data_IF_687785984705
#
_entry.id   IF_687785984705
#
_cell.length_a   1.000
_cell.length_b   1.000
_cell.length_c   1.000
_cell.angle_alpha   90.00
_cell.angle_beta   90.00
_cell.angle_gamma   90.00
#
_symmetry.space_group_name_H-M   'P 1'
#
loop_
_entity.id
_entity.type
_entity.pdbx_description
1 polymer ?
#
# COMPACT_ATOMS: atom_id res chain seq x y z
N UNK A 1 23.62 -17.66 -10.94
CA UNK A 1 23.37 -17.09 -12.21
C UNK A 1 21.42 -17.68 -12.80
N UNK A 2 21.26 -16.44 -13.89
CA UNK A 2 20.02 -16.97 -14.05
C UNK A 2 20.43 -17.95 -15.38
N UNK A 3 19.13 -18.93 -15.51
CA UNK A 3 19.08 -20.20 -16.58
C UNK A 3 17.65 -19.79 -17.45
N UNK A 4 18.51 -19.12 -18.72
CA UNK A 4 16.89 -18.93 -19.57
C UNK A 4 16.75 -19.88 -20.69
N UNK A 5 16.79 -21.27 -20.41
CA UNK A 5 16.73 -22.43 -20.84
C UNK A 5 15.36 -23.18 -20.59
N UNK A 6 15.33 -22.59 -18.73
CA UNK A 6 14.10 -23.16 -17.92
C UNK A 6 12.88 -21.84 -18.81
N UNK A 7 13.23 -20.21 -19.47
CA UNK A 7 12.19 -19.61 -19.74
C UNK A 7 10.58 -20.25 -20.09
N UNK A 8 10.69 -21.74 -21.20
CA UNK A 8 9.74 -22.04 -21.99
C UNK A 8 8.70 -22.72 -20.79
N UNK A 9 9.53 -23.64 -19.57
CA UNK A 9 8.77 -24.50 -18.96
C UNK A 9 8.11 -22.97 -17.85
N UNK A 10 8.90 -22.27 -17.26
CA UNK A 10 8.08 -21.05 -16.66
C UNK A 10 6.56 -20.54 -17.12
N UNK A 11 6.89 -20.59 -18.39
CA UNK A 11 5.81 -19.30 -18.80
C UNK A 11 4.63 -20.34 -19.58
N UNK A 12 4.61 -21.78 -19.56
CA UNK A 12 3.71 -22.71 -19.01
C UNK A 12 2.76 -23.06 -17.46
N UNK A 13 3.87 -22.55 -16.47
CA UNK A 13 3.42 -23.04 -15.49
C UNK A 13 2.41 -21.73 -14.84
N UNK A 14 3.60 -20.53 -15.66
CA UNK A 14 2.28 -19.31 -15.41
C UNK A 14 1.08 -19.59 -15.56
N UNK A 15 0.89 -19.71 -17.12
CA UNK A 15 -0.30 -20.08 -17.82
C UNK A 15 -1.49 -20.74 -17.03
N UNK A 16 -0.76 -22.06 -16.96
CA UNK A 16 -1.70 -23.12 -15.87
C UNK A 16 -2.23 -22.36 -14.63
N UNK A 17 -1.36 -21.85 -13.94
CA UNK A 17 -1.58 -20.86 -12.64
C UNK A 17 -2.90 -19.78 -12.90
N UNK A 18 -2.79 -19.26 -14.23
CA UNK A 18 -3.95 -18.02 -14.45
C UNK A 18 -4.70 -19.00 -14.97
N UNK A 19 -4.55 -19.88 -16.20
CA UNK A 19 -6.31 -20.54 -16.20
C UNK A 19 -6.66 -21.54 -14.84
N UNK A 20 -5.99 -22.17 -13.87
CA UNK A 20 -6.80 -22.73 -12.57
C UNK A 20 -7.59 -21.67 -12.00
N UNK A 21 -6.75 -20.26 -11.57
CA UNK A 21 -7.38 -18.95 -11.23
C UNK A 21 -8.40 -17.91 -11.60
N UNK A 22 -8.58 -18.68 -12.99
CA UNK A 22 -9.39 -17.71 -13.35
C UNK A 22 -8.98 -16.66 -13.99
N UNK A 23 -7.80 -15.76 -13.89
CA UNK A 23 -7.04 -15.05 -14.36
C UNK A 23 -7.20 -14.27 -15.72
N UNK A 24 -7.16 -15.63 -16.75
CA UNK A 24 -7.01 -15.63 -17.91
C UNK A 24 -8.40 -14.33 -18.48
N UNK A 25 -9.59 -14.74 -17.69
CA UNK A 25 -10.85 -14.06 -18.16
C UNK A 25 -10.84 -12.67 -17.49
N UNK A 26 -10.36 -12.21 -16.13
CA UNK A 26 -10.17 -11.08 -15.60
C UNK A 26 -9.77 -9.96 -17.13
N UNK A 27 -8.71 -10.82 -17.41
CA UNK A 27 -7.51 -10.16 -18.58
C UNK A 27 -7.81 -9.90 -19.88
N UNK A 28 -8.57 -10.86 -20.37
CA UNK A 28 -9.38 -10.77 -21.50
C UNK A 28 -8.65 -11.88 -22.64
N UNK A 29 -8.11 -12.82 -21.86
CA UNK A 29 -7.12 -13.71 -22.98
C UNK A 29 -8.23 -15.39 -23.43
N UNK A 30 -8.12 -15.67 -24.09
CA UNK A 30 -9.01 -16.52 -24.38
C UNK A 30 -7.83 -17.87 -24.88
N UNK A 31 -6.39 -17.77 -25.47
CA UNK A 31 -5.37 -18.58 -24.94
C UNK A 31 -4.03 -18.11 -24.96
N UNK A 32 -2.90 -19.05 -24.71
CA UNK A 32 -1.45 -18.67 -24.46
C UNK A 32 -1.17 -17.82 -25.21
N UNK A 33 -0.39 -16.60 -24.86
CA UNK A 33 0.36 -15.87 -25.74
C UNK A 33 1.54 -16.61 -26.81
N UNK A 34 1.67 -16.16 -27.79
CA UNK A 34 2.83 -16.60 -28.59
C UNK A 34 4.10 -16.14 -27.76
N UNK A 35 5.40 -16.67 -27.94
CA UNK A 35 6.85 -16.72 -27.11
C UNK A 35 7.12 -15.26 -27.49
N UNK A 36 6.79 -14.22 -28.65
CA UNK A 36 7.60 -13.25 -28.77
C UNK A 36 6.64 -12.02 -28.27
N UNK A 37 5.80 -12.21 -27.84
CA UNK A 37 4.08 -11.85 -26.85
C UNK A 37 4.67 -11.97 -25.81
N UNK A 38 4.96 -13.05 -24.96
CA UNK A 38 4.78 -13.29 -23.58
C UNK A 38 5.57 -12.60 -22.84
N UNK A 39 6.62 -12.13 -22.85
CA UNK A 39 7.01 -10.81 -22.11
C UNK A 39 6.56 -9.42 -21.99
N UNK A 40 5.49 -9.29 -22.50
CA UNK A 40 5.09 -7.86 -22.83
C UNK A 40 3.39 -8.76 -22.08
N UNK A 41 3.09 -8.86 -22.13
CA UNK A 41 2.04 -10.03 -21.40
C UNK A 41 2.08 -10.07 -20.12
N UNK A 42 3.66 -10.49 -19.77
CA UNK A 42 3.70 -10.73 -18.24
C UNK A 42 3.71 -9.22 -17.53
N UNK A 43 4.44 -8.20 -18.51
CA UNK A 43 4.65 -6.85 -17.85
C UNK A 43 2.94 -6.45 -17.41
N UNK A 44 2.36 -6.71 -18.26
CA UNK A 44 0.48 -6.34 -18.19
C UNK A 44 -0.26 -7.06 -17.38
N UNK A 45 0.08 -8.72 -16.71
CA UNK A 45 -0.17 -9.33 -15.40
C UNK A 45 0.62 -8.87 -14.13
N UNK A 46 1.54 -7.91 -14.53
CA UNK A 46 2.32 -7.75 -13.40
C UNK A 46 1.49 -6.40 -12.65
N UNK A 47 1.48 -5.24 -13.77
CA UNK A 47 0.49 -4.55 -13.27
C UNK A 47 -0.80 -4.55 -12.98
N UNK A 48 -1.36 -5.58 -13.33
CA UNK A 48 -2.97 -5.87 -13.00
C UNK A 48 -2.94 -6.21 -11.35
N UNK A 49 -2.19 -7.14 -11.37
CA UNK A 49 -1.94 -8.19 -9.71
C UNK A 49 -1.45 -6.77 -8.66
N UNK A 50 -0.58 -5.54 -9.09
CA UNK A 50 -0.65 -4.61 -8.71
C UNK A 50 -1.53 -3.43 -8.10
N UNK A 51 -2.07 -3.71 -9.58
CA UNK A 51 -3.63 -2.77 -9.00
C UNK A 51 -4.46 -3.54 -7.95
N UNK A 52 -4.27 -4.53 -8.00
CA UNK A 52 -5.54 -5.58 -7.69
C UNK A 52 -4.92 -5.75 -5.93
N UNK A 53 -3.68 -5.33 -5.69
CA UNK A 53 -2.96 -5.73 -4.32
C UNK A 53 -2.60 -4.48 -3.93
N UNK A 54 -2.56 -2.99 -4.44
CA UNK A 54 -2.90 -2.18 -4.08
C UNK A 54 -4.84 -1.32 -3.88
N UNK A 55 -5.15 -2.17 -3.93
CA UNK A 55 -6.63 -1.46 -4.05
C UNK A 55 -7.19 -1.63 -2.33
N UNK A 56 -7.54 -0.52 -1.80
CA UNK A 56 -7.88 -0.48 -0.44
C UNK A 56 -9.21 -1.12 -0.33
N UNK A 57 -9.19 -1.96 0.11
CA UNK A 57 -10.58 -2.38 0.27
C UNK A 57 -10.65 -2.46 1.68
N UNK A 58 -12.30 -2.22 2.45
CA UNK A 58 -12.92 -2.04 3.52
C UNK A 58 -12.57 -3.74 4.59
N UNK A 59 -11.61 -3.79 5.96
CA UNK A 59 -11.74 -4.69 6.45
C UNK A 59 -12.90 -4.48 7.55
N UNK A 60 -14.35 -5.14 7.53
CA UNK A 60 -15.18 -4.47 8.01
C UNK A 60 -15.99 -3.30 7.81
N UNK A 61 -16.48 -3.20 8.90
CA UNK A 61 -18.27 -2.26 9.27
C UNK A 61 -17.68 -1.72 9.94
N UNK A 62 -18.40 0.15 10.14
CA UNK A 62 -17.90 0.55 11.25
C UNK A 62 -19.16 0.41 12.24
N UNK A 63 -18.41 0.39 13.97
CA UNK A 63 -19.57 0.68 14.57
C UNK A 63 -19.69 2.47 15.13
N UNK A 64 -21.11 2.84 15.36
CA UNK A 64 -21.33 4.38 16.00
C UNK A 64 -20.62 4.30 17.59
N UNK A 65 -20.01 4.96 17.59
CA UNK A 65 -19.16 5.50 18.94
C UNK A 65 -18.00 4.40 19.24
N UNK A 66 -17.41 3.77 18.32
CA UNK A 66 -16.47 2.76 18.40
C UNK A 66 -15.10 3.19 17.66
N UNK A 67 -14.21 3.67 18.27
CA UNK A 67 -13.29 4.28 17.45
C UNK A 67 -12.47 3.25 17.09
N UNK A 68 -11.50 3.50 16.03
CA UNK A 68 -10.56 1.95 15.86
C UNK A 68 -8.98 2.10 16.50
N UNK A 69 -9.09 1.16 17.12
CA UNK A 69 -7.81 0.53 17.92
C UNK A 69 -6.87 -0.80 17.55
N UNK A 70 -5.67 -0.51 17.93
CA UNK A 70 -4.93 -2.00 17.53
C UNK A 70 -4.94 -1.82 15.70
N UNK A 71 -5.10 -3.09 15.05
CA UNK A 71 -4.92 -3.24 13.41
C UNK A 71 -5.68 -2.64 12.63
N UNK A 72 -7.01 -2.34 13.41
CA UNK A 72 -7.66 -1.96 12.41
C UNK A 72 -7.05 -0.06 12.29
N UNK A 73 -6.85 0.87 13.27
CA UNK A 73 -6.42 1.59 13.12
C UNK A 73 -5.02 1.88 12.52
N UNK A 74 -4.04 0.71 12.45
CA UNK A 74 -2.86 0.71 11.76
C UNK A 74 -3.48 0.76 10.29
N UNK A 75 -4.19 -0.28 9.69
CA UNK A 75 -4.54 -0.16 8.25
C UNK A 75 -4.96 0.88 8.12
N UNK A 76 -6.28 1.89 8.71
CA UNK A 76 -7.13 2.67 8.79
C UNK A 76 -5.66 3.90 8.16
N UNK A 77 -5.11 4.09 9.22
CA UNK A 77 -4.02 5.40 9.58
C UNK A 77 -2.97 4.89 8.02
N UNK A 78 -2.12 3.75 7.75
CA UNK A 78 -1.86 3.71 6.51
C UNK A 78 -2.45 4.29 5.43
N UNK A 79 -3.80 3.39 4.78
CA UNK A 79 -4.81 4.31 4.18
C UNK A 79 -5.15 5.54 3.91
N UNK A 80 -5.19 6.51 4.73
CA UNK A 80 -5.22 7.41 4.83
C UNK A 80 -3.86 8.45 4.21
N UNK A 81 -3.02 8.18 5.31
CA UNK A 81 -1.47 8.39 5.00
C UNK A 81 -1.19 7.81 3.19
N UNK A 82 -1.62 7.13 2.46
CA UNK A 82 -1.58 6.97 1.41
C UNK A 82 -1.19 7.87 -0.01
N UNK A 83 -2.26 8.93 0.64
CA UNK A 83 -2.67 9.96 -0.36
C UNK A 83 -1.77 10.92 -0.11
N UNK A 84 -1.36 12.11 -1.18
CA UNK A 84 -0.75 13.77 -0.50
C UNK A 84 -2.16 14.56 0.12
N UNK A 85 -1.82 15.09 1.32
CA UNK A 85 -2.54 15.94 2.53
C UNK A 85 -3.20 17.12 1.72
N UNK A 86 -4.52 17.28 1.48
CA UNK A 86 -4.81 19.03 1.24
C UNK A 86 -5.04 19.69 3.04
N UNK A 87 -3.76 20.61 3.57
CA UNK A 87 -4.34 20.45 4.41
C UNK A 87 -4.57 22.03 4.94
N UNK A 88 -4.87 22.69 5.93
CA UNK A 88 -4.70 24.46 6.32
C UNK A 88 -5.00 25.24 4.95
N UNK A 89 -6.12 24.95 3.82
CA UNK A 89 -5.90 25.76 2.51
C UNK A 89 -4.85 24.83 1.47
N UNK A 90 -3.80 24.37 1.65
CA UNK A 90 -2.69 23.72 1.10
C UNK A 90 -2.78 22.80 0.42
N UNK A 91 -2.55 22.53 -1.00
CA UNK A 91 -2.60 20.77 -1.44
C UNK A 91 -1.12 20.90 -1.61
N UNK A 92 -1.00 19.41 -0.79
CA UNK A 92 0.49 19.31 -0.47
C UNK A 92 0.98 18.88 0.48
N UNK A 93 0.35 19.58 1.17
CA UNK A 93 0.77 19.97 2.45
C UNK A 93 2.02 18.96 3.55
N UNK A 94 1.80 18.22 3.26
CA UNK A 94 2.45 16.70 3.51
C UNK A 94 2.13 15.77 2.56
N UNK A 95 3.18 14.72 1.63
CA UNK A 95 3.34 14.29 0.94
C UNK A 95 2.53 12.81 1.30
N UNK A 96 2.44 12.23 0.68
CA UNK A 96 1.76 10.33 0.98
C UNK A 96 3.10 9.66 1.77
N UNK A 97 2.74 8.84 2.37
CA UNK A 97 3.99 8.64 3.50
C UNK A 97 4.11 7.57 2.29
N UNK A 98 4.14 6.78 1.00
CA UNK A 98 4.75 6.31 0.27
C UNK A 98 5.38 6.72 -0.56
N UNK A 99 5.15 8.01 -1.13
CA UNK A 99 6.06 9.50 -1.90
C UNK A 99 7.32 9.67 -1.31
N UNK A 100 6.91 10.08 0.22
CA UNK A 100 8.00 10.37 0.94
C UNK A 100 9.20 9.62 1.80
N UNK A 101 8.76 7.86 1.10
CA UNK A 101 9.86 7.01 1.58
C UNK A 101 10.46 6.63 -0.36
N UNK A 102 10.04 7.18 -1.03
CA UNK A 102 10.78 7.41 -2.56
C UNK A 102 9.90 6.81 -3.56
N UNK A 103 8.51 6.34 -3.04
CA UNK A 103 7.88 5.66 -4.29
C UNK A 103 7.88 6.23 -5.33
N UNK A 104 8.25 6.08 -6.69
CA UNK A 104 7.28 6.40 -7.96
C UNK A 104 6.50 6.03 -8.99
N UNK A 105 6.20 6.75 -9.79
CA UNK A 105 4.88 6.31 -10.79
C UNK A 105 5.24 4.80 -11.48
N UNK A 106 6.91 4.77 -11.51
CA UNK A 106 7.26 3.35 -12.94
C UNK A 106 7.93 2.32 -11.68
N UNK A 107 7.69 2.54 -10.26
CA UNK A 107 8.76 1.15 -9.21
C UNK A 107 7.83 0.25 -10.08
N UNK A 108 8.59 -0.85 -9.87
CA UNK A 108 8.75 -1.77 -10.09
C UNK A 108 8.13 -2.99 -8.89
N UNK A 109 7.22 -3.87 -8.85
CA UNK A 109 6.39 -4.55 -7.85
C UNK A 109 7.40 -4.42 -6.55
N UNK A 110 8.46 -5.27 -6.91
CA UNK A 110 9.19 -5.40 -5.82
C UNK A 110 9.68 -4.01 -4.93
N UNK A 111 9.57 -2.98 -5.35
CA UNK A 111 9.95 -1.88 -4.50
C UNK A 111 8.83 -1.07 -4.33
N UNK A 112 7.75 -1.48 -4.25
CA UNK A 112 6.33 -1.17 -4.46
C UNK A 112 6.06 -1.99 -2.61
N UNK A 113 6.34 -3.72 -2.83
CA UNK A 113 6.53 -3.69 -1.97
C UNK A 113 7.18 -3.56 -0.43
N UNK A 114 8.79 -3.63 -1.01
CA UNK A 114 9.50 -3.18 -0.05
C UNK A 114 8.65 -1.85 0.77
N UNK A 115 8.46 -0.98 -0.08
CA UNK A 115 7.91 0.41 0.20
C UNK A 115 7.05 0.29 1.26
N UNK A 116 5.80 -0.42 0.50
CA UNK A 116 4.40 -0.99 1.77
C UNK A 116 4.81 -1.27 3.18
N UNK A 117 5.54 -2.23 3.16
CA UNK A 117 6.42 -3.13 4.36
C UNK A 117 7.09 -2.00 5.61
N UNK A 118 7.90 -1.16 4.26
CA UNK A 118 8.37 -0.11 5.16
C UNK A 118 7.12 0.89 6.11
N UNK A 119 6.43 1.54 5.36
CA UNK A 119 5.09 2.17 5.80
C UNK A 119 4.40 1.34 6.58
N UNK A 120 4.15 0.18 6.36
CA UNK A 120 3.62 -0.43 7.68
C UNK A 120 4.06 -0.77 8.93
N UNK A 121 5.68 -1.00 9.00
CA UNK A 121 6.28 -1.35 10.19
C UNK A 121 6.68 0.42 10.84
N UNK A 122 6.37 1.33 9.87
CA UNK A 122 6.70 2.75 11.01
C UNK A 122 5.23 3.09 11.48
N UNK A 123 3.74 2.94 10.44
CA UNK A 123 3.03 3.09 11.70
C UNK A 123 2.68 2.25 12.95
N UNK A 124 3.18 0.95 12.26
CA UNK A 124 2.87 0.24 13.66
C UNK A 124 4.00 0.27 14.89
N UNK A 125 5.08 0.64 14.33
CA UNK A 125 5.99 1.47 15.63
C UNK A 125 5.15 2.71 16.20
N UNK A 126 4.76 3.58 15.58
CA UNK A 126 4.14 4.69 16.08
C UNK A 126 2.93 3.87 16.89
N UNK A 127 1.78 2.93 16.19
CA UNK A 127 0.85 2.32 16.91
C UNK A 127 1.30 1.89 18.63
N UNK A 128 2.75 1.36 18.38
CA UNK A 128 3.60 0.47 19.94
C UNK A 128 3.56 1.64 20.58
N UNK A 129 4.26 2.99 20.16
CA UNK A 129 4.53 3.87 20.84
C UNK A 129 3.01 5.16 21.10
N UNK A 130 2.05 4.42 21.16
CA UNK A 130 0.86 5.26 21.55
C UNK A 130 0.57 6.72 21.02
N UNK A 131 1.49 6.66 19.40
CA UNK A 131 1.25 8.04 18.60
C UNK A 131 2.13 8.94 19.18
N UNK A 132 3.06 9.06 20.23
CA UNK A 132 3.96 9.46 20.77
C UNK A 132 4.96 10.35 19.24
N UNK A 133 4.49 11.88 19.71
CA UNK A 133 5.16 12.70 18.81
C UNK A 133 6.39 13.05 18.49
N UNK A 134 7.39 12.78 19.89
CA UNK A 134 8.57 12.89 20.24
C UNK A 134 9.35 11.11 19.47
N UNK A 135 8.68 10.16 19.16
CA UNK A 135 8.80 9.05 18.27
C UNK A 135 8.80 9.49 17.28
N UNK A 136 7.99 10.33 16.50
CA UNK A 136 7.58 10.53 14.67
C UNK A 136 8.68 10.83 14.62
N UNK A 137 9.71 11.96 15.25
CA UNK A 137 11.05 12.53 14.59
C UNK A 137 12.14 11.96 14.65
N UNK A 138 12.18 10.56 15.69
CA UNK A 138 13.26 10.05 15.61
C UNK A 138 13.21 8.54 15.08
N UNK A 139 11.99 7.97 14.74
CA UNK A 139 11.78 6.74 13.89
C UNK A 139 12.49 6.82 12.50
N UNK A 140 12.47 7.95 11.74
CA UNK A 140 12.86 8.05 10.32
C UNK A 140 13.67 8.59 10.43
N UNK A 141 14.84 8.22 9.44
CA UNK A 141 16.05 8.87 8.90
C UNK A 141 15.61 10.17 7.93
N UNK A 142 14.63 9.91 7.14
CA UNK A 142 14.46 10.91 6.18
C UNK A 142 13.40 12.07 6.67
N UNK A 143 13.16 13.52 7.03
CA UNK A 143 13.06 14.17 7.38
C UNK A 143 11.38 14.64 6.66
N UNK A 144 10.59 14.13 5.45
CA UNK A 144 10.03 13.75 5.21
C UNK A 144 9.35 12.84 5.90
N UNK A 145 9.49 12.06 5.85
CA UNK A 145 8.83 10.74 6.19
C UNK A 145 8.37 11.21 7.96
N UNK A 146 9.63 11.66 8.93
CA UNK A 146 8.91 12.35 9.53
C UNK A 146 7.59 13.00 10.29
N UNK A 147 7.77 14.09 8.95
CA UNK A 147 6.40 14.88 8.79
C UNK A 147 5.70 14.10 8.82
N UNK A 148 5.02 13.13 7.90
CA UNK A 148 3.91 12.75 7.78
C UNK A 148 3.48 11.98 8.88
N UNK A 149 5.05 11.22 10.26
CA UNK A 149 4.22 10.56 10.58
C UNK A 149 3.95 11.85 12.11
N UNK A 150 4.78 12.85 11.89
CA UNK A 150 3.75 13.77 13.12
C UNK A 150 2.86 14.50 12.38
N UNK A 151 2.38 14.68 11.56
CA UNK A 151 1.34 14.70 11.26
C UNK A 151 0.26 13.72 11.45
N UNK A 152 0.35 12.67 11.44
CA UNK A 152 -0.59 11.17 12.07
C UNK A 152 -0.81 11.63 13.03
N UNK A 153 0.09 11.62 14.19
CA UNK A 153 0.26 11.66 15.80
C UNK A 153 -0.50 13.16 15.86
N UNK A 154 -0.89 13.91 15.80
CA UNK A 154 -0.75 15.42 15.85
C UNK A 154 -2.27 15.51 15.26
N UNK A 155 -2.58 15.21 14.08
CA UNK A 155 -4.05 15.45 13.52
C UNK A 155 -5.12 14.02 12.99
N UNK A 156 -4.50 13.15 12.43
CA UNK A 156 -5.00 12.45 11.99
C UNK A 156 -5.72 11.35 13.46
N UNK A 157 -4.95 10.74 14.33
CA UNK A 157 -4.90 9.71 15.26
C UNK A 157 -5.81 10.41 16.28
N UNK A 158 -5.54 11.99 16.64
CA UNK A 158 -6.96 12.15 17.38
C UNK A 158 -8.12 12.86 17.30
N UNK A 159 -8.29 13.11 15.34
CA UNK A 159 -9.42 13.08 15.19
C UNK A 159 -10.08 11.51 15.23
N UNK A 160 -9.54 10.82 14.85
CA UNK A 160 -9.86 8.94 14.86
C UNK A 160 -10.83 8.82 16.45
N UNK A 161 -9.77 9.21 17.00
CA UNK A 161 -10.11 9.18 18.50
C UNK A 161 -11.45 9.51 19.01
N UNK A 162 -11.87 10.54 18.25
CA UNK A 162 -13.08 11.15 18.24
C UNK A 162 -14.59 10.90 18.26
N UNK A 163 -14.07 9.98 16.90
CA UNK A 163 -15.35 8.92 16.55
C UNK A 163 -16.22 8.24 17.31
N UNK A 164 -15.41 8.81 18.89
CA UNK A 164 -16.25 7.85 20.19
C UNK A 164 -17.76 9.27 20.35
N UNK A 165 -17.95 10.47 20.12
CA UNK A 165 -18.46 11.56 20.04
C UNK A 165 -19.68 10.84 19.41
N UNK A 166 -19.93 10.45 18.30
CA UNK A 166 -20.98 9.91 17.38
C UNK A 166 -22.24 9.22 18.43
N UNK A 167 -22.02 9.55 19.51
CA UNK A 167 -23.20 8.67 20.20
C UNK A 167 -23.69 9.87 21.31
N UNK A 168 -22.98 10.96 21.13
CA UNK A 168 -22.88 12.01 22.32
C UNK A 168 -24.28 13.54 21.75
#
# INVERSE_FOLDING_TARGET
>A
AMDPAKLPAIRSQIWTHMRAAEMHRDLGLDDIPDEDDFDDFIFNVDGWLCEIKDAQIRDGLHVLGQAPQGEARVNLVLSILRASQIWGGETGAVPGLRAALGLKEDSQLGAIDEIENQARALIQAMEDADWDVAMASSLPDVPEVARVLEFAATEVVPRLARTTDELD
#
